data_IF_801367688580
#
_entry.id   IF_801367688580
#
_cell.length_a   1.000
_cell.length_b   1.000
_cell.length_c   1.000
_cell.angle_alpha   90.00
_cell.angle_beta   90.00
_cell.angle_gamma   90.00
#
_symmetry.space_group_name_H-M   'P 1'
#
loop_
_entity.id
_entity.type
_entity.pdbx_description
1 polymer ?
#
# COMPACT_ATOMS: atom_id res chain seq x y z
N UNK A 1 -24.08 44.11 -27.55
CA UNK A 1 -23.05 42.77 -26.97
C UNK A 1 -22.44 42.71 -25.60
N UNK A 2 -22.36 41.62 -25.00
CA UNK A 2 -22.40 41.38 -24.11
C UNK A 2 -20.42 40.91 -24.01
N UNK A 3 -19.69 41.30 -23.68
CA UNK A 3 -18.13 40.93 -23.18
C UNK A 3 -18.26 39.68 -23.10
N UNK A 4 -18.00 38.27 -23.49
CA UNK A 4 -17.65 37.29 -23.43
C UNK A 4 -16.50 37.16 -21.91
N UNK A 5 -16.66 37.13 -20.86
CA UNK A 5 -16.35 36.44 -19.59
C UNK A 5 -15.31 35.47 -19.93
N UNK A 6 -14.42 35.88 -20.45
CA UNK A 6 -13.35 34.38 -20.13
C UNK A 6 -13.28 34.17 -18.14
N UNK A 7 -14.26 33.52 -18.21
CA UNK A 7 -13.67 32.20 -16.92
C UNK A 7 -12.35 31.77 -17.00
N UNK A 8 -10.77 32.56 -16.77
CA UNK A 8 -10.16 31.36 -16.48
C UNK A 8 -10.14 30.44 -15.57
N UNK A 9 -10.52 29.70 -15.81
CA UNK A 9 -10.86 28.40 -15.15
C UNK A 9 -9.31 28.26 -14.00
N UNK A 10 -10.08 28.40 -12.91
CA UNK A 10 -8.66 28.60 -11.68
C UNK A 10 -8.68 27.73 -11.20
N UNK A 11 -8.09 26.65 -12.08
CA UNK A 11 -7.90 25.13 -11.13
C UNK A 11 -6.24 24.80 -10.34
N UNK A 12 -6.28 24.31 -9.18
CA UNK A 12 -5.20 24.33 -8.39
C UNK A 12 -4.12 23.57 -8.93
N UNK A 13 -3.03 24.36 -9.20
CA UNK A 13 -2.19 23.95 -9.76
C UNK A 13 -1.06 22.24 -8.97
N UNK A 14 -1.31 20.94 -9.44
CA UNK A 14 -0.24 20.26 -8.79
C UNK A 14 0.96 19.67 -9.64
N UNK A 15 2.27 19.78 -8.71
CA UNK A 15 3.42 19.72 -9.44
C UNK A 15 4.19 18.48 -8.69
N UNK A 16 4.82 17.96 -9.53
CA UNK A 16 5.47 16.43 -9.13
C UNK A 16 6.60 16.94 -8.69
N UNK A 17 7.17 16.65 -6.92
CA UNK A 17 8.65 17.27 -6.81
C UNK A 17 8.90 16.72 -5.52
N UNK A 18 9.45 15.11 -5.62
CA UNK A 18 10.01 14.25 -5.12
C UNK A 18 8.66 13.85 -3.97
N UNK A 19 7.36 13.93 -4.58
CA UNK A 19 5.85 14.41 -4.08
C UNK A 19 5.25 15.16 -4.96
N UNK A 20 3.72 15.49 -4.41
CA UNK A 20 2.93 16.18 -4.98
C UNK A 20 3.22 17.40 -4.24
N UNK A 21 2.75 18.96 -4.90
CA UNK A 21 2.57 20.17 -4.41
C UNK A 21 2.03 20.69 -4.79
N UNK A 22 1.12 21.73 -4.28
CA UNK A 22 0.25 22.13 -4.77
C UNK A 22 0.56 23.89 -3.96
N UNK A 23 0.99 24.43 -5.04
CA UNK A 23 1.61 25.95 -4.92
C UNK A 23 0.58 26.92 -4.43
N UNK A 24 -0.57 27.00 -4.81
CA UNK A 24 -2.23 27.77 -4.56
C UNK A 24 -2.72 27.67 -3.20
N UNK A 25 -1.72 26.38 -2.53
CA UNK A 25 -2.10 26.15 -1.14
C UNK A 25 -1.05 25.98 -0.23
N UNK A 26 0.01 26.02 -0.96
CA UNK A 26 1.20 25.88 -0.17
C UNK A 26 1.26 24.29 0.78
N UNK A 27 0.80 23.21 -0.07
CA UNK A 27 0.53 22.20 0.34
C UNK A 27 1.10 20.94 -0.02
N UNK A 28 1.86 20.09 0.56
CA UNK A 28 2.95 18.67 0.38
C UNK A 28 2.14 17.81 0.67
N UNK A 29 1.82 16.80 -0.50
CA UNK A 29 1.22 15.71 -0.16
C UNK A 29 2.02 14.59 -0.94
N UNK A 30 2.96 13.40 0.19
CA UNK A 30 3.56 12.46 0.16
C UNK A 30 4.99 12.74 -0.11
N UNK A 31 5.56 13.95 0.21
CA UNK A 31 6.97 14.57 -0.43
C UNK A 31 7.99 13.52 0.82
N UNK A 32 8.40 13.17 0.00
CA UNK A 32 9.64 12.04 0.58
C UNK A 32 10.79 12.71 0.88
N UNK A 33 10.56 14.82 0.61
CA UNK A 33 11.78 15.62 1.91
C UNK A 33 11.47 16.16 2.93
N UNK A 34 11.69 16.35 3.64
CA UNK A 34 11.49 16.95 4.64
C UNK A 34 10.71 18.38 4.90
N UNK A 35 9.45 18.52 5.09
CA UNK A 35 9.21 19.94 4.92
C UNK A 35 8.29 20.23 6.46
N UNK A 36 7.68 21.00 6.50
CA UNK A 36 7.01 22.24 7.58
C UNK A 36 5.74 21.55 7.82
N UNK A 37 4.57 21.01 6.59
CA UNK A 37 3.64 20.30 6.76
C UNK A 37 3.31 19.60 5.43
N UNK A 38 3.18 18.06 5.60
CA UNK A 38 2.48 17.64 4.72
C UNK A 38 1.54 15.98 5.01
N UNK A 39 0.83 16.22 4.04
CA UNK A 39 -0.22 14.95 4.22
C UNK A 39 1.27 13.87 4.01
N UNK A 40 1.27 12.44 4.73
CA UNK A 40 1.50 11.05 4.65
C UNK A 40 -0.10 10.24 4.17
N UNK A 41 0.13 9.81 3.05
CA UNK A 41 -1.31 9.08 2.78
C UNK A 41 -1.34 7.72 3.51
N UNK A 42 -0.15 6.82 3.28
CA UNK A 42 0.01 5.64 3.88
C UNK A 42 1.64 5.64 4.40
N UNK A 43 1.95 4.32 4.86
CA UNK A 43 3.25 4.15 5.75
C UNK A 43 4.13 3.60 4.69
N UNK A 44 3.84 3.32 3.39
CA UNK A 44 5.04 3.04 2.74
C UNK A 44 6.10 4.06 2.55
N UNK A 45 7.18 3.74 2.82
CA UNK A 45 8.99 4.33 2.49
C UNK A 45 8.69 5.42 1.30
N UNK A 46 8.49 5.03 -0.05
CA UNK A 46 8.45 6.03 -0.73
C UNK A 46 7.47 7.07 -0.70
N UNK A 47 6.47 7.29 0.17
CA UNK A 47 5.47 8.34 0.62
C UNK A 47 5.69 8.66 1.87
N UNK A 48 6.67 8.16 2.66
CA UNK A 48 7.08 8.98 3.57
C UNK A 48 8.18 9.68 4.27
N UNK A 49 7.73 11.20 4.15
CA UNK A 49 8.87 11.91 5.08
C UNK A 49 8.89 12.10 6.30
N UNK A 50 10.31 12.60 7.13
CA UNK A 50 10.46 13.27 8.52
C UNK A 50 9.95 14.29 8.37
N UNK A 51 8.49 14.70 8.21
CA UNK A 51 7.82 15.94 8.16
C UNK A 51 7.84 16.66 9.91
N UNK A 52 8.25 18.06 10.20
CA UNK A 52 7.92 18.74 11.52
C UNK A 52 6.22 18.14 12.02
N UNK A 53 5.38 18.19 11.01
CA UNK A 53 3.80 18.37 11.23
C UNK A 53 3.26 18.10 10.10
N UNK A 54 3.25 16.01 10.49
CA UNK A 54 2.80 15.64 9.27
C UNK A 54 1.40 15.17 9.47
N UNK A 55 0.55 15.21 8.01
CA UNK A 55 -0.92 15.06 8.70
C UNK A 55 -1.49 13.60 7.80
N UNK A 56 -2.01 12.79 8.68
CA UNK A 56 -2.31 11.33 8.24
C UNK A 56 -3.35 10.94 9.53
N UNK A 57 -3.62 9.32 9.07
CA UNK A 57 -4.84 8.71 9.78
C UNK A 57 -4.05 8.19 11.27
N UNK A 58 -5.02 7.71 12.32
CA UNK A 58 -4.24 7.44 13.43
C UNK A 58 -4.04 5.83 12.70
N UNK A 59 -4.08 5.19 11.96
CA UNK A 59 -3.67 3.77 11.70
C UNK A 59 -2.09 4.04 10.92
N UNK A 60 -2.29 4.96 9.98
CA UNK A 60 -0.92 5.02 9.84
C UNK A 60 -0.33 5.54 10.28
N UNK A 61 -0.43 6.39 11.38
CA UNK A 61 0.34 7.12 12.43
C UNK A 61 0.95 6.10 13.24
N UNK A 62 -0.13 5.03 13.83
CA UNK A 62 0.43 3.70 14.44
C UNK A 62 1.35 2.59 13.40
N UNK A 63 1.37 2.71 12.18
CA UNK A 63 2.20 1.50 11.41
C UNK A 63 3.54 2.54 11.42
N UNK A 64 3.53 4.02 11.33
CA UNK A 64 4.97 4.53 11.13
C UNK A 64 5.61 4.81 12.46
N UNK A 65 4.98 4.56 13.77
CA UNK A 65 5.62 4.50 14.86
C UNK A 65 6.60 5.44 15.30
N UNK A 66 8.32 4.57 15.51
CA UNK A 66 9.06 5.74 15.47
C UNK A 66 9.43 6.65 14.37
N UNK A 67 8.96 6.38 13.38
CA UNK A 67 9.59 7.14 12.30
C UNK A 67 8.80 8.90 12.86
N UNK A 68 7.73 8.90 13.64
CA UNK A 68 6.85 9.82 13.99
C UNK A 68 7.21 10.67 15.41
N UNK A 69 8.37 10.12 15.97
CA UNK A 69 8.90 10.18 16.76
C UNK A 69 9.32 11.99 17.32
N UNK A 70 9.97 12.45 16.59
CA UNK A 70 10.32 13.91 16.24
C UNK A 70 9.52 15.12 15.53
N UNK A 71 8.35 14.46 15.61
CA UNK A 71 7.09 15.21 14.42
C UNK A 71 5.76 15.35 15.64
N UNK A 72 4.98 16.31 15.00
CA UNK A 72 4.05 16.77 16.02
C UNK A 72 2.70 16.46 14.75
N UNK A 73 2.17 15.15 15.04
CA UNK A 73 1.25 14.29 13.93
C UNK A 73 0.19 15.15 13.91
N UNK A 74 -0.60 15.83 12.67
CA UNK A 74 -2.34 15.69 13.02
C UNK A 74 -2.61 14.65 12.82
N UNK A 75 -3.18 13.84 13.72
CA UNK A 75 -4.67 12.60 13.40
C UNK A 75 -5.67 12.70 12.69
N UNK A 76 -5.88 12.83 11.79
CA UNK A 76 -6.97 12.84 10.63
C UNK A 76 -7.54 11.81 10.65
N UNK A 77 -8.82 11.50 11.37
CA UNK A 77 -9.72 10.12 11.27
C UNK A 77 -10.56 10.75 9.47
N UNK A 78 -10.76 9.81 9.03
CA UNK A 78 -11.42 9.88 8.17
C UNK A 78 -13.12 10.36 7.74
N UNK A 79 -13.22 11.00 7.29
CA UNK A 79 -14.32 11.81 7.38
C UNK A 79 -14.64 13.02 7.79
N UNK A 80 -13.09 13.36 8.95
CA UNK A 80 -13.53 14.44 9.32
C UNK A 80 -12.71 15.21 8.82
N UNK A 81 -12.76 16.37 8.77
CA UNK A 81 -12.26 18.22 8.19
C UNK A 81 -11.21 18.87 9.01
N UNK A 82 -10.26 18.78 8.49
CA UNK A 82 -8.93 19.74 8.54
C UNK A 82 -9.25 21.11 8.05
N UNK A 83 -9.28 21.82 8.66
CA UNK A 83 -9.63 23.37 8.69
C UNK A 83 -8.88 24.38 8.35
N UNK A 84 -7.61 24.63 7.15
CA UNK A 84 -6.60 25.45 7.24
C UNK A 84 -7.16 26.89 6.51
N UNK A 85 -6.12 27.76 6.69
CA UNK A 85 -6.69 29.16 6.01
C UNK A 85 -7.01 29.20 4.56
N UNK A 86 -6.21 28.43 3.67
CA UNK A 86 -6.55 28.54 2.21
C UNK A 86 -7.07 27.39 1.71
N UNK A 87 -7.52 25.68 2.32
CA UNK A 87 -8.08 24.71 2.27
C UNK A 87 -9.33 24.07 3.27
N UNK A 88 -9.82 22.99 3.24
CA UNK A 88 -10.72 22.46 3.88
C UNK A 88 -9.72 20.97 3.28
N UNK A 89 -9.23 20.37 4.00
CA UNK A 89 -8.55 18.52 3.53
C UNK A 89 -9.64 17.51 4.53
N UNK A 90 -10.00 16.83 3.56
CA UNK A 90 -10.76 15.20 4.14
C UNK A 90 -10.08 14.00 3.92
N UNK A 91 -10.09 13.23 4.17
CA UNK A 91 -9.31 12.05 4.46
C UNK A 91 -10.51 10.79 3.98
N UNK A 92 -10.45 10.41 3.29
CA UNK A 92 -11.61 8.71 2.10
C UNK A 92 -10.40 7.31 2.23
N UNK A 93 -10.84 6.39 2.50
CA UNK A 93 -10.13 5.09 2.32
C UNK A 93 -9.67 5.08 0.90
N UNK A 94 -8.15 4.47 0.87
CA UNK A 94 -7.93 4.10 0.17
C UNK A 94 -8.07 2.78 -0.76
N UNK A 95 -8.04 1.62 0.09
CA UNK A 95 -7.98 0.58 0.23
C UNK A 95 -6.86 -0.24 0.08
N UNK A 96 -5.79 0.30 -0.45
CA UNK A 96 -4.07 -0.16 -0.52
C UNK A 96 -3.94 -1.17 0.58
N UNK A 97 -4.14 -0.12 1.94
CA UNK A 97 -2.99 -0.66 3.19
C UNK A 97 -4.04 -0.45 4.54
N UNK A 98 -3.93 -0.56 5.65
CA UNK A 98 -4.76 -0.20 6.85
C UNK A 98 -4.31 1.05 7.03
N UNK A 99 -4.96 2.15 6.91
CA UNK A 99 -5.17 3.74 6.96
C UNK A 99 -4.80 4.17 6.10
N UNK A 100 -4.41 3.46 4.70
CA UNK A 100 -4.51 4.40 3.53
C UNK A 100 -5.41 5.32 3.12
N UNK A 101 -5.15 6.62 2.68
CA UNK A 101 -6.14 7.35 2.75
C UNK A 101 -5.83 8.19 0.76
N UNK A 102 -6.97 8.71 0.43
CA UNK A 102 -7.09 9.65 -0.72
C UNK A 102 -7.27 10.90 0.72
N UNK A 103 -6.95 11.85 -0.45
CA UNK A 103 -6.98 13.04 0.52
C UNK A 103 -8.24 14.05 -0.75
N UNK A 104 -9.12 14.43 0.08
CA UNK A 104 -10.14 15.42 -0.75
C UNK A 104 -9.54 16.81 0.01
N UNK A 105 -9.07 17.69 -1.15
CA UNK A 105 -8.90 19.49 -1.15
C UNK A 105 -9.59 19.94 -1.23
N UNK A 106 -10.51 20.97 -1.07
CA UNK A 106 -11.43 21.97 -1.26
C UNK A 106 -10.49 23.59 -0.79
N UNK A 107 -10.02 23.63 -2.23
CA UNK A 107 -9.73 25.00 -1.99
C UNK A 107 -10.81 26.04 -1.26
N UNK A 108 -10.41 27.17 -0.59
CA UNK A 108 -11.50 28.01 -0.53
C UNK A 108 -11.69 29.31 -1.18
N UNK A 109 -10.21 29.92 -1.78
CA UNK A 109 -10.51 30.79 -2.97
C UNK A 109 -10.82 30.41 -3.91
N UNK A 110 -11.29 29.43 -3.99
CA UNK A 110 -11.97 28.91 -5.72
C UNK A 110 -13.18 28.17 -5.31
N UNK A 111 -13.18 27.28 -4.45
CA UNK A 111 -14.00 26.00 -4.71
C UNK A 111 -14.01 25.20 -4.95
N UNK A 112 -12.62 24.83 -6.07
CA UNK A 112 -12.27 23.43 -6.46
C UNK A 112 -12.21 22.61 -5.72
N UNK A 113 -12.33 21.39 -5.57
CA UNK A 113 -11.96 20.08 -5.19
C UNK A 113 -10.92 19.32 -5.58
N UNK A 114 -10.07 19.39 -5.05
CA UNK A 114 -8.98 17.96 -5.77
C UNK A 114 -9.11 17.28 -5.29
N UNK A 115 -8.71 15.97 -5.60
CA UNK A 115 -8.58 14.10 -5.31
C UNK A 115 -7.33 13.99 -5.52
N UNK A 116 -6.27 13.84 -4.22
CA UNK A 116 -5.42 12.97 -4.45
C UNK A 116 -5.65 11.91 -4.16
N UNK A 117 -4.70 11.01 -4.90
CA UNK A 117 -5.56 9.25 -4.52
C UNK A 117 -4.74 8.60 -3.43
N UNK A 118 -3.33 9.10 -3.58
CA UNK A 118 -2.23 7.95 -2.53
C UNK A 118 -2.08 6.86 -3.78
N UNK A 119 -1.69 5.91 -2.96
CA UNK A 119 -1.87 4.83 -3.43
C UNK A 119 -3.24 4.02 -3.22
N UNK A 120 -3.86 3.50 -4.14
CA UNK A 120 -5.37 2.70 -4.05
C UNK A 120 -5.15 1.82 -4.56
N UNK A 121 -6.49 0.29 -3.95
CA UNK A 121 -6.83 -0.55 -4.17
C UNK A 121 -8.40 -0.61 -4.52
N UNK A 122 -8.59 -1.27 -5.60
CA UNK A 122 -10.35 -0.77 -5.91
C UNK A 122 -10.51 -2.45 -5.82
N UNK A 123 -9.99 -3.53 -5.93
CA UNK A 123 -10.31 -4.83 -5.11
C UNK A 123 -9.99 -4.61 -3.56
N UNK A 124 -11.49 -5.42 -3.22
CA UNK A 124 -11.84 -4.76 -1.59
C UNK A 124 -11.35 -6.32 -0.71
N UNK A 125 -10.20 -5.92 0.09
CA UNK A 125 -9.11 -6.71 1.29
C UNK A 125 -9.99 -6.83 2.38
N UNK A 126 -9.70 -8.28 3.36
CA UNK A 126 -9.88 -8.56 4.42
C UNK A 126 -8.97 -7.90 5.44
N UNK A 127 -8.28 -6.85 5.53
CA UNK A 127 -7.74 -6.68 5.87
C UNK A 127 -7.12 -5.24 6.17
N UNK A 128 -7.72 -4.21 5.13
CA UNK A 128 -7.75 -2.78 5.02
C UNK A 128 -8.45 -2.10 4.47
N UNK A 129 -9.21 -0.88 4.98
CA UNK A 129 -10.94 -0.18 4.66
C UNK A 129 -10.66 -0.46 3.23
N UNK A 130 -12.10 -0.90 2.47
CA UNK A 130 -12.11 -0.60 1.56
C UNK A 130 -12.05 0.93 0.86
N UNK A 131 -11.81 0.72 -0.75
CA UNK A 131 -11.63 2.07 -1.31
C UNK A 131 -12.87 3.01 -1.61
N UNK A 132 -13.14 3.88 -1.20
CA UNK A 132 -14.20 4.86 -1.44
C UNK A 132 -14.36 5.92 -2.39
N UNK A 133 -15.18 5.60 -3.59
CA UNK A 133 -15.08 7.09 -4.73
C UNK A 133 -15.23 8.04 -3.82
N UNK A 134 -15.06 8.84 -4.35
CA UNK A 134 -15.00 10.58 -3.98
C UNK A 134 -15.00 11.22 -5.18
N UNK A 135 -16.19 12.19 -4.94
CA UNK A 135 -16.71 12.98 -6.50
C UNK A 135 -15.46 14.49 -6.05
N UNK A 136 -14.99 14.78 -7.35
CA UNK A 136 -13.89 15.59 -7.33
C UNK A 136 -14.10 16.09 -8.85
N UNK A 137 -13.46 17.68 -8.36
CA UNK A 137 -13.35 18.72 -10.41
C UNK A 137 -12.08 18.19 -10.84
N UNK A 138 -10.86 18.21 -9.87
CA UNK A 138 -9.37 17.71 -10.32
C UNK A 138 -9.02 16.10 -9.73
N UNK A 139 -8.83 15.56 -10.42
CA UNK A 139 -7.90 13.95 -9.86
C UNK A 139 -6.82 13.89 -10.21
N UNK A 140 -5.77 13.87 -9.10
CA UNK A 140 -5.00 12.66 -8.99
C UNK A 140 -4.18 11.77 -8.48
N UNK A 141 -4.35 11.09 -9.97
CA UNK A 141 -4.44 9.23 -9.46
C UNK A 141 -3.25 8.84 -9.28
N UNK A 142 -2.53 7.42 -8.87
CA UNK A 142 -1.79 7.02 -8.91
C UNK A 142 -2.34 6.16 -10.31
N UNK A 143 -0.57 5.58 -10.78
CA UNK A 143 -0.98 4.62 -12.55
C UNK A 143 0.00 4.29 -12.16
N UNK A 144 0.04 3.26 -11.41
CA UNK A 144 1.06 2.54 -10.76
C UNK A 144 1.70 1.26 -12.23
N UNK A 145 0.13 1.22 -12.84
CA UNK A 145 -0.13 0.10 -13.66
C UNK A 145 -0.77 0.80 -14.95
N UNK A 146 -0.89 2.32 -15.44
CA UNK A 146 -1.37 2.75 -16.54
C UNK A 146 -1.21 2.50 -17.53
N UNK A 147 -0.75 1.40 -17.52
CA UNK A 147 -0.53 1.31 -18.88
C UNK A 147 -1.47 0.13 -19.69
N UNK A 148 -1.99 -0.32 -21.06
CA UNK A 148 -2.72 -1.28 -21.14
C UNK A 148 -2.07 -2.46 -21.22
N UNK A 149 -0.85 -2.56 -21.30
CA UNK A 149 -0.47 -4.62 -20.97
C UNK A 149 -0.32 -4.51 -19.63
N UNK A 150 -1.09 -3.82 -18.65
CA UNK A 150 -1.04 -4.46 -17.33
C UNK A 150 -2.67 -4.59 -16.40
N UNK A 151 -3.00 -5.70 -17.50
CA UNK A 151 -4.17 -6.25 -17.22
C UNK A 151 -3.78 -7.43 -16.00
N UNK A 152 -4.79 -7.85 -14.88
CA UNK A 152 -4.53 -8.51 -13.81
C UNK A 152 -5.48 -9.85 -14.12
N UNK A 153 -5.13 -10.67 -14.02
CA UNK A 153 -6.45 -12.12 -14.40
C UNK A 153 -7.19 -11.76 -12.41
N UNK A 154 -7.73 -12.40 -12.49
CA UNK A 154 -9.35 -12.51 -11.37
C UNK A 154 -8.10 -13.37 -10.14
N UNK A 155 -8.03 -12.11 -8.87
CA UNK A 155 -7.29 -12.84 -8.12
C UNK A 155 -7.46 -13.64 -7.72
N UNK A 156 -8.82 -14.37 -7.31
CA UNK A 156 -9.09 -15.71 -6.83
C UNK A 156 -8.31 -16.96 -7.79
N UNK A 157 -7.80 -16.77 -8.69
CA UNK A 157 -7.27 -17.98 -9.86
C UNK A 157 -5.82 -17.47 -9.50
N UNK A 158 -5.25 -16.23 -9.11
CA UNK A 158 -3.67 -16.14 -9.07
C UNK A 158 -3.68 -16.59 -7.82
N UNK A 159 -4.22 -16.69 -6.34
CA UNK A 159 -4.26 -17.37 -4.96
C UNK A 159 -4.69 -18.61 -5.47
N UNK A 160 -5.68 -19.23 -6.19
CA UNK A 160 -5.54 -20.77 -6.61
C UNK A 160 -4.46 -21.51 -6.92
N UNK A 161 -3.96 -21.00 -8.19
CA UNK A 161 -2.81 -21.02 -8.37
C UNK A 161 -1.42 -21.17 -7.60
N UNK A 162 -1.27 -20.04 -6.72
CA UNK A 162 -0.35 -19.59 -5.80
C UNK A 162 -0.29 -21.17 -4.60
N UNK A 163 -1.47 -21.34 -4.29
CA UNK A 163 -1.75 -22.40 -2.96
C UNK A 163 -1.76 -23.94 -3.99
N UNK A 164 -1.89 -24.27 -5.13
CA UNK A 164 -1.12 -25.27 -5.69
C UNK A 164 0.12 -25.29 -5.74
N UNK A 165 0.89 -24.37 -6.26
CA UNK A 165 2.25 -24.05 -6.17
C UNK A 165 3.01 -24.52 -4.74
N UNK A 166 2.07 -23.99 -3.59
CA UNK A 166 2.99 -24.06 -2.33
C UNK A 166 2.91 -25.66 -2.00
N UNK A 167 1.34 -25.82 -2.27
CA UNK A 167 0.66 -27.20 -1.84
C UNK A 167 1.98 -28.27 -2.12
N UNK A 168 2.81 -28.58 -3.50
CA UNK A 168 3.09 -29.38 -4.50
C UNK A 168 4.72 -28.76 -3.93
N UNK A 169 5.55 -27.97 -3.37
CA UNK A 169 6.77 -27.74 -2.87
C UNK A 169 6.71 -28.45 -1.46
N UNK A 170 5.55 -28.18 -0.73
CA UNK A 170 5.57 -28.76 0.74
C UNK A 170 5.71 -30.20 0.43
N UNK A 171 4.85 -31.00 -0.60
CA UNK A 171 4.74 -32.26 -0.80
C UNK A 171 5.95 -32.92 -1.13
N UNK A 172 6.99 -32.31 -1.71
CA UNK A 172 7.87 -32.57 -1.89
C UNK A 172 9.34 -32.48 -0.59
N UNK A 173 8.54 -31.78 0.32
CA UNK A 173 9.63 -31.45 0.98
C UNK A 173 10.84 -30.21 0.39
N UNK A 174 10.28 -29.49 -0.13
CA UNK A 174 10.82 -28.16 -0.63
C UNK A 174 10.49 -27.03 0.95
N UNK A 175 10.82 -25.86 1.24
CA UNK A 175 10.73 -25.05 1.89
C UNK A 175 9.97 -23.47 1.00
N UNK A 176 8.90 -23.39 0.81
CA UNK A 176 8.36 -22.24 0.42
C UNK A 176 8.70 -20.45 0.62
N UNK A 177 8.94 -19.93 0.63
CA UNK A 177 8.79 -18.10 0.62
C UNK A 177 8.39 -18.00 -0.29
N UNK A 178 7.45 -17.22 -0.05
CA UNK A 178 6.74 -16.29 -0.21
C UNK A 178 6.93 -14.88 0.37
N UNK A 179 7.22 -13.59 -1.10
CA UNK A 179 7.76 -12.69 -1.41
C UNK A 179 6.93 -11.83 -0.93
N UNK A 180 6.76 -10.42 0.18
CA UNK A 180 5.93 -9.87 0.11
C UNK A 180 6.46 -8.83 0.99
N UNK A 181 5.66 -7.19 0.40
CA UNK A 181 6.22 -6.19 1.46
C UNK A 181 5.68 -5.76 2.85
N UNK A 182 6.42 -5.21 3.98
CA UNK A 182 6.42 -5.05 4.99
C UNK A 182 5.07 -5.20 5.81
N UNK A 183 4.22 -4.03 4.70
CA UNK A 183 3.08 -3.39 4.83
C UNK A 183 2.44 -3.62 4.17
N UNK A 184 0.32 -4.06 4.03
CA UNK A 184 -0.07 -3.86 3.12
C UNK A 184 -0.24 -5.45 2.75
N UNK A 185 0.34 -5.75 1.30
CA UNK A 185 0.42 -6.91 0.90
C UNK A 185 0.67 -8.35 1.39
N UNK A 186 1.38 -8.35 2.46
CA UNK A 186 2.10 -9.16 3.37
C UNK A 186 1.03 -9.89 4.26
N UNK A 187 0.00 -8.79 4.66
CA UNK A 187 -0.80 -9.08 5.41
C UNK A 187 -2.01 -9.43 4.92
N UNK A 188 -2.45 -9.40 3.79
CA UNK A 188 -3.24 -9.81 3.21
C UNK A 188 -3.17 -10.95 2.83
N UNK A 189 -1.79 -11.32 1.90
CA UNK A 189 -1.42 -13.13 2.00
C UNK A 189 -1.35 -13.61 2.79
N UNK A 190 -0.90 -13.18 4.12
CA UNK A 190 -1.12 -14.07 5.58
C UNK A 190 -2.24 -14.25 5.59
N UNK A 191 -3.37 -13.32 5.72
CA UNK A 191 -4.89 -13.89 5.84
C UNK A 191 -5.11 -14.94 4.75
N UNK A 192 -4.86 -14.60 3.75
CA UNK A 192 -5.53 -15.68 2.28
C UNK A 192 -4.91 -17.06 2.77
N UNK A 193 -3.46 -17.26 3.08
CA UNK A 193 -3.22 -18.55 3.72
C UNK A 193 -3.41 -18.77 4.40
N UNK A 194 -3.29 -18.57 5.41
CA UNK A 194 -3.76 -18.69 7.16
C UNK A 194 -5.33 -19.61 6.63
N UNK A 195 -6.05 -18.63 5.65
CA UNK A 195 -7.70 -18.88 5.73
C UNK A 195 -7.74 -20.04 4.65
N UNK A 196 -6.42 -20.42 3.78
CA UNK A 196 -6.82 -21.68 2.86
C UNK A 196 -5.90 -22.80 3.77
N UNK A 197 -5.72 -22.94 5.51
CA UNK A 197 -4.97 -23.87 5.98
C UNK A 197 -4.03 -24.28 5.60
N UNK A 198 -2.78 -23.22 5.71
CA UNK A 198 -1.12 -23.30 5.42
C UNK A 198 -0.85 -22.92 6.91
N UNK A 199 0.31 -23.13 7.27
CA UNK A 199 1.01 -22.65 8.49
C UNK A 199 1.71 -21.85 8.17
N UNK A 200 2.11 -20.74 8.60
CA UNK A 200 2.84 -19.27 8.49
C UNK A 200 3.66 -18.96 8.89
N UNK A 201 4.96 -19.10 9.24
CA UNK A 201 5.99 -17.91 9.55
C UNK A 201 6.22 -16.69 9.17
N UNK A 202 5.76 -15.29 9.20
CA UNK A 202 6.64 -14.09 8.96
C UNK A 202 7.93 -13.72 9.77
N UNK A 203 8.32 -12.75 8.99
CA UNK A 203 9.62 -11.92 9.25
C UNK A 203 9.11 -11.28 9.91
N UNK A 204 10.38 -11.02 11.18
CA UNK A 204 10.39 -9.69 12.34
C UNK A 204 9.09 -8.81 11.79
N UNK A 205 9.79 -7.92 11.01
CA UNK A 205 9.13 -6.53 10.55
C UNK A 205 7.77 -6.62 9.69
N UNK A 206 7.38 -8.08 9.16
CA UNK A 206 5.62 -8.26 8.82
C UNK A 206 5.15 -8.74 10.19
N UNK A 207 5.76 -9.08 10.64
CA UNK A 207 5.14 -9.85 12.49
C UNK A 207 4.86 -8.11 12.95
N UNK A 208 5.84 -7.51 13.07
CA UNK A 208 5.32 -6.14 13.47
C UNK A 208 4.42 -5.29 13.15
N UNK A 209 3.99 -5.08 11.78
CA UNK A 209 3.31 -4.59 11.37
C UNK A 209 1.44 -5.15 11.46
N UNK A 210 2.01 -6.80 11.25
CA UNK A 210 0.66 -7.44 11.84
C UNK A 210 -0.48 -6.87 12.79
N UNK A 211 1.00 -7.36 14.06
CA UNK A 211 0.21 -6.71 15.23
C UNK A 211 -0.42 -5.20 15.00
N UNK A 212 0.23 -4.48 14.84
CA UNK A 212 -0.80 -3.27 14.51
C UNK A 212 -2.04 -3.01 13.55
N UNK A 213 -2.24 -3.98 13.20
CA UNK A 213 -3.47 -4.46 12.45
C UNK A 213 -4.21 -5.71 13.58
N UNK A 214 -3.83 -6.24 14.34
CA UNK A 214 -4.14 -6.60 15.15
C UNK A 214 -4.83 -5.97 16.24
N UNK A 215 -4.53 -4.59 16.51
CA UNK A 215 -4.91 -3.76 17.72
C UNK A 215 -5.80 -2.69 17.00
N UNK A 216 -5.66 -2.20 15.58
CA UNK A 216 -6.65 -1.91 14.90
C UNK A 216 -8.05 -2.69 14.85
N UNK A 217 -8.23 -4.07 15.11
CA UNK A 217 -8.67 -5.06 15.24
C UNK A 217 -9.43 -5.67 14.03
N UNK A 218 -8.06 -5.81 13.15
CA UNK A 218 -8.10 -7.03 12.16
C UNK A 218 -8.01 -8.18 12.52
N UNK A 219 -8.47 -9.39 11.46
CA UNK A 219 -9.05 -10.74 12.44
C UNK A 219 -8.12 -11.62 11.38
N UNK A 220 -7.26 -12.38 11.88
CA UNK A 220 -6.66 -13.04 10.98
C UNK A 220 -6.92 -14.60 11.38
N UNK A 221 -7.60 -15.78 9.99
CA UNK A 221 -8.16 -17.07 10.61
C UNK A 221 -7.23 -18.21 10.94
N UNK A 222 -6.04 -17.43 11.61
CA UNK A 222 -4.74 -18.42 11.90
C UNK A 222 -4.11 -17.72 13.17
N UNK A 223 -3.14 -18.96 13.82
CA UNK A 223 -1.88 -18.22 14.81
C UNK A 223 -1.06 -17.52 13.23
N UNK A 224 -0.72 -16.23 14.11
CA UNK A 224 0.36 -15.21 13.73
C UNK A 224 1.63 -15.88 14.30
N UNK A 225 2.52 -16.36 13.50
CA UNK A 225 4.10 -16.45 13.96
C UNK A 225 4.75 -15.91 13.49
N UNK A 226 5.72 -15.40 14.06
CA UNK A 226 7.25 -14.79 13.97
C UNK A 226 7.88 -16.18 13.20
N UNK A 227 9.30 -15.41 12.36
CA UNK A 227 10.08 -16.58 12.33
C UNK A 227 11.84 -15.98 13.00
N UNK A 228 11.40 -16.75 14.20
CA UNK A 228 12.82 -16.82 14.89
C UNK A 228 14.06 -17.19 14.77
N UNK A 229 14.16 -18.28 13.45
CA UNK A 229 15.97 -18.45 12.90
C UNK A 229 15.05 -20.18 12.57
N UNK A 230 14.21 -20.63 13.50
CA UNK A 230 13.36 -22.08 13.04
C UNK A 230 12.82 -22.32 12.31
N UNK A 231 13.03 -23.03 10.97
CA UNK A 231 11.66 -23.53 10.21
C UNK A 231 11.49 -24.78 10.24
N UNK A 232 10.39 -24.96 10.21
CA UNK A 232 9.52 -26.66 10.54
C UNK A 232 9.53 -26.92 9.08
N UNK A 233 9.19 -28.67 8.96
CA UNK A 233 9.44 -29.02 7.55
C UNK A 233 7.56 -28.99 7.64
N UNK A 234 7.36 -28.39 6.74
CA UNK A 234 5.67 -28.28 6.52
C UNK A 234 4.93 -26.98 6.45
N UNK A 235 5.86 -25.84 6.28
CA UNK A 235 5.60 -24.65 6.90
C UNK A 235 6.11 -23.67 5.58
N UNK A 236 4.92 -22.53 5.54
CA UNK A 236 5.56 -21.33 4.29
C UNK A 236 5.74 -20.32 5.09
N UNK A 237 7.07 -19.77 4.58
CA UNK A 237 7.79 -18.51 4.89
C UNK A 237 6.97 -17.63 4.29
N UNK A 238 6.75 -16.24 4.86
CA UNK A 238 6.08 -15.01 4.14
C UNK A 238 7.59 -13.81 4.53
N UNK A 239 8.19 -13.44 3.71
CA UNK A 239 9.62 -12.67 3.80
C UNK A 239 9.54 -11.90 3.03
N UNK A 240 10.01 -10.28 3.33
CA UNK A 240 10.21 -9.61 2.37
C UNK A 240 11.25 -9.38 1.45
N UNK A 241 11.26 -8.76 0.15
CA UNK A 241 12.20 -9.04 -0.69
C UNK A 241 13.63 -8.25 -0.30
N UNK A 242 14.62 -8.79 -0.80
CA UNK A 242 16.04 -7.66 -0.37
C UNK A 242 16.68 -8.40 0.21
N UNK A 243 18.16 -7.87 0.76
CA UNK A 243 19.41 -7.96 2.05
C UNK A 243 18.98 -8.82 3.09
N UNK A 244 17.81 -9.19 2.88
CA UNK A 244 17.58 -10.44 4.53
C UNK A 244 18.02 -11.99 4.21
N UNK A 245 17.73 -12.18 3.29
CA UNK A 245 18.28 -13.47 2.73
C UNK A 245 19.10 -14.32 3.73
N UNK A 246 19.94 -13.42 4.42
CA UNK A 246 21.09 -13.85 5.18
C UNK A 246 20.95 -14.66 6.29
N UNK A 247 19.24 -14.40 6.72
CA UNK A 247 18.80 -15.50 7.54
C UNK A 247 17.92 -16.82 6.90
N UNK A 248 18.54 -16.90 5.70
CA UNK A 248 17.59 -17.82 4.94
C UNK A 248 18.61 -18.73 4.30
N UNK A 249 20.04 -18.46 4.83
CA UNK A 249 21.34 -19.25 4.05
C UNK A 249 21.75 -20.73 4.68
N UNK A 250 21.15 -20.94 6.22
CA UNK A 250 21.24 -21.89 6.58
C UNK A 250 20.34 -23.37 5.86
N UNK A 251 18.85 -22.70 5.23
CA UNK A 251 18.42 -23.62 4.68
C UNK A 251 18.52 -24.00 3.44
N UNK A 252 18.13 -25.22 3.32
CA UNK A 252 18.23 -26.19 1.82
C UNK A 252 16.87 -26.18 1.17
N UNK A 253 17.08 -26.61 -0.30
CA UNK A 253 15.46 -26.76 -0.96
C UNK A 253 14.37 -25.81 -0.81
N UNK A 254 14.84 -24.89 -1.03
CA UNK A 254 14.45 -23.37 -0.70
C UNK A 254 13.58 -23.18 -2.23
N UNK A 255 12.31 -22.47 -2.25
CA UNK A 255 11.73 -22.32 -3.15
C UNK A 255 10.70 -20.92 -3.00
N UNK A 256 11.05 -19.79 -3.66
CA UNK A 256 10.49 -18.99 -3.90
C UNK A 256 9.43 -18.10 -5.29
N UNK A 257 8.23 -17.97 -4.53
CA UNK A 257 6.50 -17.80 -4.93
C UNK A 257 6.70 -15.96 -4.81
N UNK A 258 7.29 -15.08 -5.59
CA UNK A 258 6.70 -14.00 -5.74
C UNK A 258 5.61 -13.46 -6.24
N UNK A 259 4.67 -12.50 -5.19
CA UNK A 259 3.13 -12.30 -5.78
C UNK A 259 3.74 -10.56 -5.93
N UNK A 260 3.22 -10.46 -7.26
CA UNK A 260 3.69 -9.30 -8.01
C UNK A 260 3.23 -8.84 -8.95
N UNK A 261 2.50 -7.65 -9.21
CA UNK A 261 1.51 -7.06 -10.51
C UNK A 261 2.81 -7.11 -11.81
N UNK A 262 3.71 -6.84 -12.00
CA UNK A 262 4.58 -7.26 -12.94
C UNK A 262 4.93 -8.42 -13.37
N UNK A 263 4.60 -9.52 -12.87
CA UNK A 263 4.38 -10.67 -13.58
C UNK A 263 3.62 -11.28 -14.85
N UNK A 264 2.57 -9.68 -15.50
CA UNK A 264 1.66 -9.82 -16.39
C UNK A 264 2.81 -9.44 -17.12
N UNK A 265 3.81 -9.30 -17.66
CA UNK A 265 4.50 -8.81 -18.50
C UNK A 265 5.89 -9.73 -18.17
N UNK A 266 5.72 -10.83 -19.90
CA UNK A 266 6.96 -11.59 -20.02
C UNK A 266 8.36 -11.15 -20.05
N UNK A 267 8.56 -10.09 -20.49
CA UNK A 267 9.70 -9.38 -20.69
C UNK A 267 10.16 -8.49 -19.22
N UNK A 268 10.15 -8.67 -18.19
CA UNK A 268 10.99 -8.20 -17.35
C UNK A 268 12.03 -8.64 -16.39
N UNK A 269 13.19 -8.08 -16.26
CA UNK A 269 14.28 -8.61 -15.26
C UNK A 269 14.31 -8.71 -13.98
N UNK A 270 13.05 -8.35 -13.56
CA UNK A 270 13.23 -8.38 -11.80
C UNK A 270 12.27 -9.47 -11.33
N UNK A 271 11.34 -10.62 -12.50
CA UNK A 271 11.06 -11.59 -11.84
C UNK A 271 11.45 -12.88 -12.21
N UNK A 272 13.28 -12.50 -12.50
CA UNK A 272 14.03 -13.81 -12.29
C UNK A 272 14.99 -14.61 -11.47
N UNK A 273 14.40 -14.05 -10.27
CA UNK A 273 15.56 -14.33 -8.67
C UNK A 273 14.54 -15.67 -8.42
N UNK A 274 13.11 -15.73 -8.87
CA UNK A 274 12.11 -16.24 -7.90
C UNK A 274 12.14 -17.43 -9.36
N UNK A 275 11.81 -18.76 -8.05
CA UNK A 275 11.05 -20.42 -8.51
C UNK A 275 9.81 -19.81 -9.29
N UNK A 276 8.90 -19.06 -8.93
CA UNK A 276 7.45 -18.48 -9.96
C UNK A 276 7.05 -17.46 -9.14
N UNK A 277 6.81 -16.86 -10.21
CA UNK A 277 5.89 -15.37 -9.67
C UNK A 277 4.47 -15.45 -10.69
N UNK A 278 3.78 -14.86 -9.96
CA UNK A 278 2.17 -14.42 -10.29
C UNK A 278 1.77 -13.09 -9.73
N UNK A 279 0.77 -13.26 -11.07
CA UNK A 279 0.45 -11.90 -11.19
C UNK A 279 -0.25 -11.09 -9.95
N UNK A 280 -0.12 -10.85 -9.14
CA UNK A 280 -0.97 -10.20 -7.51
C UNK A 280 -0.69 -9.08 -7.03
N UNK A 281 -1.28 -7.98 -7.43
CA UNK A 281 -1.33 -6.36 -7.28
C UNK A 281 -1.93 -5.69 -5.98
N UNK A 282 -1.81 -5.29 -5.09
CA UNK A 282 -2.43 -3.92 -4.03
C UNK A 282 -2.55 -2.79 -4.67
N UNK A 283 -2.12 -2.41 -5.95
CA UNK A 283 -2.70 -1.34 -6.53
C UNK A 283 -3.77 -1.75 -7.84
N UNK A 284 -4.46 -1.10 -8.03
CA UNK A 284 -5.35 -1.69 -9.54
C UNK A 284 -4.48 -1.86 -11.01
N UNK A 285 -5.01 -2.63 -11.76
CA UNK A 285 -4.77 -2.51 -13.22
C UNK A 285 -5.39 -1.57 -14.38
N UNK A 286 -4.68 -1.61 -15.35
CA UNK A 286 -5.37 -0.67 -16.64
C UNK A 286 -6.88 -0.25 -16.33
N UNK A 287 -7.61 -1.42 -16.51
CA UNK A 287 -9.48 -1.68 -16.20
C UNK A 287 -10.28 -0.93 -15.24
N UNK A 288 -8.89 -1.02 -14.04
CA UNK A 288 -9.70 -0.92 -12.66
C UNK A 288 -9.21 0.95 -12.33
N UNK A 289 -8.65 1.51 -12.87
CA UNK A 289 -8.27 2.72 -13.43
C UNK A 289 -9.18 3.87 -13.77
#
# INVERSE_FOLDING_TARGET
MRPWLVLSEVYVQAVFKSGVYLPDLDLWLDSTRKREFSLISHAHSDHTGRHNRPVLTPNTAALLGDYLKNSDPVLLPYHQPFDAPEYTMTLYPAGHCLGSAQALIESKATGERLLYTGDIKSRTSLVNEPLEAVLCDTLVMEATYGRPEYVFPPEEQVLDTAYKTLRMWLSRGDRPVVQGWRLGKSQELLHHLLGNGFDVLIEESIYLGTHVYLNAGVKFPGQIKMFEGEWPDGWVLLFPPGKRREALKGFTRKRTLEMTGWATSGTMPWGRSADASLPYSDHPDFNEL
#
